data_IF_432408217079
#
_entry.id   IF_432408217079
#
_cell.length_a   1.000
_cell.length_b   1.000
_cell.length_c   1.000
_cell.angle_alpha   90.00
_cell.angle_beta   90.00
_cell.angle_gamma   90.00
#
_symmetry.space_group_name_H-M   'P 1'
#
loop_
_entity.id
_entity.type
_entity.pdbx_description
1 polymer ?
#
# COMPACT_ATOMS: atom_id res chain seq x y z
N UNK A 1 25.15 18.04 -19.15
CA UNK A 1 26.34 18.23 -17.98
C UNK A 1 26.11 17.09 -16.61
N UNK A 2 26.61 16.70 -16.59
CA UNK A 2 26.49 15.74 -15.67
C UNK A 2 27.27 16.71 -14.35
N UNK A 3 26.26 16.88 -13.12
CA UNK A 3 26.59 17.43 -11.91
C UNK A 3 27.00 16.23 -10.84
N UNK A 4 27.85 16.52 -10.12
CA UNK A 4 28.72 15.76 -9.31
C UNK A 4 28.03 16.44 -7.65
N UNK A 5 28.19 15.09 -6.44
CA UNK A 5 27.55 15.59 -5.51
C UNK A 5 28.86 16.16 -4.46
N UNK A 6 29.96 16.14 -4.96
CA UNK A 6 31.13 17.62 -4.28
C UNK A 6 30.48 18.99 -4.67
N UNK A 7 29.73 19.02 -6.13
CA UNK A 7 29.65 20.76 -6.38
C UNK A 7 28.38 21.00 -5.40
N UNK A 8 27.71 20.17 -4.29
CA UNK A 8 27.29 20.86 -3.45
C UNK A 8 27.67 20.85 -1.98
N UNK A 9 28.70 20.27 -2.21
CA UNK A 9 29.27 20.31 -0.49
C UNK A 9 28.71 21.20 0.38
N UNK A 10 28.71 22.82 -0.10
CA UNK A 10 28.21 23.87 0.94
C UNK A 10 27.05 23.64 1.23
N UNK A 11 26.00 23.04 0.48
CA UNK A 11 24.68 23.01 1.36
C UNK A 11 23.79 21.78 1.50
N UNK A 12 24.45 20.50 1.16
CA UNK A 12 23.95 19.19 1.66
C UNK A 12 23.78 18.88 2.78
N UNK A 13 24.75 19.04 3.84
CA UNK A 13 24.51 18.99 5.07
C UNK A 13 23.74 20.17 5.94
N UNK A 14 23.19 21.43 5.16
CA UNK A 14 22.41 22.48 5.71
C UNK A 14 21.28 22.08 6.33
N UNK A 15 20.58 22.52 7.91
CA UNK A 15 19.50 22.53 8.48
C UNK A 15 18.15 22.90 7.28
N UNK A 16 17.46 22.27 6.88
CA UNK A 16 16.29 22.33 6.15
C UNK A 16 15.28 23.62 6.51
N UNK A 17 15.01 25.12 6.31
CA UNK A 17 14.38 25.88 6.18
C UNK A 17 12.78 25.56 6.28
N UNK A 18 12.35 25.82 7.94
CA UNK A 18 10.79 25.84 8.00
C UNK A 18 10.29 26.38 8.12
N UNK A 19 9.45 26.95 6.92
CA UNK A 19 8.35 28.13 6.27
C UNK A 19 7.47 28.23 7.70
N UNK A 20 7.83 29.46 8.43
CA UNK A 20 6.68 29.96 9.54
C UNK A 20 4.93 30.22 9.11
N UNK A 21 4.71 30.43 7.66
CA UNK A 21 3.76 30.93 6.91
C UNK A 21 3.07 29.38 6.41
N UNK A 22 3.39 28.38 6.46
CA UNK A 22 3.15 27.49 5.31
C UNK A 22 3.95 25.75 6.31
N UNK A 23 3.53 25.93 7.35
CA UNK A 23 4.17 24.63 8.28
C UNK A 23 3.89 23.41 7.56
N UNK A 24 4.78 22.14 7.71
CA UNK A 24 5.03 21.19 7.33
C UNK A 24 3.45 20.23 8.06
N UNK A 25 2.99 19.76 7.51
CA UNK A 25 2.23 18.42 7.20
C UNK A 25 1.93 17.64 8.62
N UNK A 26 1.33 17.41 9.51
CA UNK A 26 1.76 16.53 10.84
C UNK A 26 1.63 15.22 9.97
N UNK A 27 2.47 13.99 10.74
CA UNK A 27 2.77 12.54 10.61
C UNK A 27 1.15 12.03 10.41
N UNK A 28 0.53 12.32 10.93
CA UNK A 28 -1.36 11.70 11.35
C UNK A 28 -1.95 12.13 9.92
N UNK A 29 -1.77 13.57 9.18
CA UNK A 29 -2.95 14.19 8.53
C UNK A 29 -1.86 13.81 7.35
N UNK A 30 -0.72 13.84 7.32
CA UNK A 30 -0.18 12.44 6.23
C UNK A 30 -0.42 11.55 5.83
N UNK A 31 -0.57 10.63 7.11
CA UNK A 31 -0.93 9.33 7.08
C UNK A 31 -2.48 9.23 6.34
N UNK A 32 -3.41 10.12 6.76
CA UNK A 32 -4.58 10.56 6.36
C UNK A 32 -5.04 10.26 5.19
N UNK A 33 -4.08 11.33 4.01
CA UNK A 33 -4.25 11.25 2.69
C UNK A 33 -4.18 9.78 1.45
N UNK A 34 -3.17 8.91 2.50
CA UNK A 34 -3.71 7.18 2.42
C UNK A 34 -4.60 6.17 2.54
N UNK A 35 -5.19 7.15 4.11
CA UNK A 35 -6.66 6.89 3.82
C UNK A 35 -7.97 5.78 3.24
N UNK A 36 -8.06 6.56 1.90
CA UNK A 36 -8.58 5.49 0.95
C UNK A 36 -8.36 4.44 0.73
N UNK A 37 -7.23 3.75 0.64
CA UNK A 37 -6.15 2.60 0.00
C UNK A 37 -5.94 1.63 1.84
N UNK A 38 -7.07 2.54 2.55
CA UNK A 38 -7.14 1.46 4.11
C UNK A 38 -7.57 0.07 3.69
N UNK A 39 -8.70 -0.05 2.69
CA UNK A 39 -9.54 -1.48 2.40
C UNK A 39 -8.47 -2.42 1.39
N UNK A 40 -7.04 -1.73 0.56
CA UNK A 40 -6.63 -2.86 0.62
C UNK A 40 -5.87 -3.69 1.04
N UNK A 41 -5.78 -2.77 2.40
CA UNK A 41 -4.88 -3.97 3.31
C UNK A 41 -5.08 -5.25 3.76
N UNK A 42 -6.68 -5.30 3.97
CA UNK A 42 -7.39 -6.38 4.13
C UNK A 42 -7.98 -6.93 2.92
N UNK A 43 -7.74 -6.64 1.97
CA UNK A 43 -8.43 -7.00 0.71
C UNK A 43 -7.38 -8.72 0.16
N UNK A 44 -6.08 -8.53 0.47
CA UNK A 44 -5.26 -9.76 0.48
C UNK A 44 -6.06 -11.03 0.95
N UNK A 45 -6.09 -10.60 2.84
CA UNK A 45 -6.50 -11.74 3.18
C UNK A 45 -8.00 -12.16 2.88
N UNK A 46 -8.58 -11.04 2.64
CA UNK A 46 -10.15 -11.48 2.01
C UNK A 46 -10.33 -12.58 0.80
N UNK A 47 -8.99 -12.55 -0.07
CA UNK A 47 -8.92 -13.24 -1.17
C UNK A 47 -8.69 -14.21 -0.96
N UNK A 48 -7.85 -14.49 -0.07
CA UNK A 48 -7.16 -15.84 0.22
C UNK A 48 -8.38 -16.37 0.71
N UNK A 49 -9.07 -16.31 1.64
CA UNK A 49 -10.34 -16.69 2.87
C UNK A 49 -11.69 -17.32 1.37
N UNK A 50 -12.00 -16.46 0.21
CA UNK A 50 -12.66 -17.07 -0.53
C UNK A 50 -12.41 -17.68 -1.55
N UNK A 51 -10.73 -18.19 -2.03
CA UNK A 51 -10.47 -19.11 -2.03
C UNK A 51 -10.09 -20.56 -1.85
N UNK A 52 -10.01 -20.41 -0.49
CA UNK A 52 -10.30 -21.49 0.54
C UNK A 52 -11.54 -22.23 0.33
N UNK A 53 -12.61 -21.29 0.43
CA UNK A 53 -13.96 -21.36 0.68
C UNK A 53 -14.75 -22.10 -0.63
N UNK A 54 -13.98 -21.37 -1.91
CA UNK A 54 -14.61 -22.20 -3.56
C UNK A 54 -13.69 -23.82 -3.34
N UNK A 55 -12.39 -23.69 -3.12
CA UNK A 55 -11.17 -24.91 -3.43
C UNK A 55 -12.38 -26.08 -2.28
N UNK A 56 -12.76 -25.91 -1.23
CA UNK A 56 -13.45 -26.56 0.02
C UNK A 56 -14.95 -27.44 -0.70
N UNK A 57 -15.36 -25.81 -1.44
CA UNK A 57 -16.60 -26.42 -2.11
C UNK A 57 -16.89 -27.27 -3.35
N UNK A 58 -15.51 -27.22 -4.21
CA UNK A 58 -15.37 -28.14 -5.35
C UNK A 58 -15.04 -29.76 -4.36
N UNK A 59 -14.48 -29.86 -3.31
CA UNK A 59 -13.79 -31.01 -3.03
C UNK A 59 -14.85 -31.46 -2.28
N UNK A 60 -15.97 -30.69 -1.77
CA UNK A 60 -17.12 -31.34 -1.37
C UNK A 60 -18.47 -32.00 -2.39
N UNK A 61 -18.54 -31.35 -3.43
CA UNK A 61 -18.78 -31.23 -4.52
C UNK A 61 -18.83 -32.81 -5.65
N UNK A 62 -19.98 -33.84 -5.14
CA UNK A 62 -19.63 -34.84 -6.43
C UNK A 62 -20.93 -34.59 -7.14
N UNK A 63 -20.51 -34.43 -8.55
CA UNK A 63 -20.93 -34.64 -9.49
C UNK A 63 -22.33 -35.29 -9.35
N UNK A 64 -23.81 -35.04 -9.93
CA UNK A 64 -24.72 -36.29 -10.08
C UNK A 64 -24.73 -37.15 -10.84
N UNK A 65 -25.05 -38.43 -10.71
CA UNK A 65 -24.38 -39.34 -12.00
C UNK A 65 -25.71 -38.78 -12.57
N UNK A 66 -25.10 -39.03 -13.81
CA UNK A 66 -26.15 -38.77 -15.28
C UNK A 66 -26.34 -39.56 -16.16
N UNK A 67 -27.57 -40.73 -14.88
CA UNK A 67 -28.21 -42.06 -15.34
C UNK A 67 -28.64 -41.54 -17.12
N UNK A 68 -28.11 -41.80 -18.32
CA UNK A 68 -28.98 -41.92 -19.75
C UNK A 68 -30.14 -43.36 -19.69
#
# INVERSE_FOLDING_TARGET
>A
MQRRIEDYADIIDLPRPISRSHPPMSLRDRAGQFAPFSALTGLHAAAGRTEEERATQYKEYSPPEHTA
#
